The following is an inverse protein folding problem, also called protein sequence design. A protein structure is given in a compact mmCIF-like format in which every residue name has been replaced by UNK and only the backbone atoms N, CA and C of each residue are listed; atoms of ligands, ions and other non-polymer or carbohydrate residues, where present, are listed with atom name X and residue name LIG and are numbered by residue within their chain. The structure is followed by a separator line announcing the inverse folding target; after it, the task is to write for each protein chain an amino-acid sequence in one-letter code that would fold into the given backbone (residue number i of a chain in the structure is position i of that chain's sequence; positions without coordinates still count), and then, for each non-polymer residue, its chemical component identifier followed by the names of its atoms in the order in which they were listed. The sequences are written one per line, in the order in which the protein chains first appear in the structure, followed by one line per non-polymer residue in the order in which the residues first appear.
data_IF_147274270627
#
_entry.id   IF_147274270627
#
_cell.length_a   1.000
_cell.length_b   1.000
_cell.length_c   1.000
_cell.angle_alpha   90.00
_cell.angle_beta   90.00
_cell.angle_gamma   90.00
#
_symmetry.space_group_name_H-M   'P 1'
#
loop_
_entity.id
_entity.type
_entity.pdbx_description
1 polymer ?
#
# COMPACT_ATOMS: atom_id res chain seq x y z
N UNK A 1 31.67 44.66 28.45
CA UNK A 1 32.80 43.82 27.98
C UNK A 1 33.18 42.74 29.00
N UNK A 2 33.07 41.97 28.02
CA UNK A 2 32.69 41.49 26.65
C UNK A 2 31.42 39.83 26.17
N UNK A 3 31.08 40.35 25.34
CA UNK A 3 30.39 39.44 24.99
C UNK A 3 31.41 38.05 24.02
N UNK A 4 30.85 36.93 23.76
CA UNK A 4 31.05 35.82 23.16
C UNK A 4 29.87 34.54 23.45
N UNK A 5 28.73 34.50 22.61
CA UNK A 5 28.55 33.79 21.42
C UNK A 5 28.76 32.35 21.68
N UNK A 6 27.43 31.83 21.07
CA UNK A 6 27.22 30.17 20.52
C UNK A 6 27.80 29.53 20.77
N UNK A 7 27.52 28.12 21.01
CA UNK A 7 27.64 26.58 20.40
C UNK A 7 26.64 25.92 20.35
N UNK A 8 25.97 25.79 19.14
CA UNK A 8 24.90 25.19 18.34
C UNK A 8 25.63 24.04 18.28
N UNK A 9 24.65 22.69 18.62
CA UNK A 9 24.68 21.57 18.41
C UNK A 9 23.95 20.69 18.38
N UNK A 10 22.87 21.51 17.15
CA UNK A 10 21.61 20.01 16.74
C UNK A 10 22.02 19.17 15.68
N UNK A 11 22.78 18.25 16.18
CA UNK A 11 23.36 16.92 15.77
C UNK A 11 21.77 16.20 15.41
N UNK A 12 21.28 16.41 14.06
CA UNK A 12 20.39 16.01 13.63
C UNK A 12 21.10 14.47 13.07
N UNK A 13 20.84 13.33 14.15
CA UNK A 13 20.70 12.49 13.55
C UNK A 13 19.72 11.78 12.82
N UNK A 14 19.72 11.90 11.33
CA UNK A 14 19.05 11.17 10.38
C UNK A 14 19.81 9.51 10.57
N UNK A 15 18.76 8.98 11.40
CA UNK A 15 19.38 7.71 11.56
C UNK A 15 18.45 7.19 10.37
N UNK A 16 20.13 6.39 9.45
CA UNK A 16 19.86 5.61 8.43
C UNK A 16 19.05 4.29 8.92
N UNK A 17 18.49 3.53 7.72
CA UNK A 17 17.42 1.99 8.10
C UNK A 17 18.19 1.15 9.26
N UNK A 18 17.53 0.89 9.82
CA UNK A 18 18.32 -0.12 10.93
C UNK A 18 18.93 -1.54 10.43
N UNK A 19 19.95 -1.67 11.19
CA UNK A 19 20.75 -3.18 11.26
C UNK A 19 19.35 -4.47 10.54
N UNK A 20 20.61 -5.26 9.99
CA UNK A 20 19.62 -6.56 9.28
C UNK A 20 19.22 -6.72 10.85
N UNK A 21 20.65 -7.30 11.78
CA UNK A 21 20.73 -7.97 13.09
C UNK A 21 19.26 -6.66 14.45
N UNK A 22 19.43 -5.92 14.00
CA UNK A 22 18.02 -5.06 14.49
C UNK A 22 16.15 -5.32 14.14
N UNK A 23 16.92 -5.34 12.69
CA UNK A 23 15.58 -5.78 12.57
C UNK A 23 14.75 -6.90 12.60
N UNK A 24 16.16 -7.87 12.94
CA UNK A 24 15.77 -9.35 12.91
C UNK A 24 15.05 -9.54 14.49
N UNK A 25 16.03 -8.97 15.21
CA UNK A 25 15.58 -9.05 16.71
C UNK A 25 14.27 -8.57 16.88
N UNK A 26 13.77 -6.95 16.51
CA UNK A 26 12.16 -6.66 16.08
C UNK A 26 11.57 -8.10 15.65
N UNK A 27 11.45 -8.46 14.72
CA UNK A 27 10.98 -9.61 13.79
C UNK A 27 10.47 -10.94 14.71
N UNK A 28 11.71 -11.47 15.17
CA UNK A 28 12.14 -12.40 16.13
C UNK A 28 10.84 -11.82 17.38
N UNK A 29 11.23 -10.97 17.74
CA UNK A 29 10.20 -10.49 18.97
C UNK A 29 8.85 -10.67 19.28
N UNK A 30 8.37 -10.25 17.76
CA UNK A 30 7.16 -9.72 17.37
C UNK A 30 6.33 -11.75 16.78
N UNK A 31 7.09 -12.21 16.21
CA UNK A 31 6.49 -13.75 15.69
C UNK A 31 6.60 -14.68 16.97
N UNK A 32 7.46 -14.32 18.25
CA UNK A 32 7.41 -15.21 19.18
C UNK A 32 6.34 -14.56 20.57
N UNK A 33 5.90 -13.46 20.21
CA UNK A 33 4.68 -13.29 20.52
C UNK A 33 3.37 -13.27 20.17
N UNK A 34 3.71 -14.15 18.94
CA UNK A 34 2.23 -14.76 18.00
C UNK A 34 1.58 -15.85 19.23
N UNK A 35 0.28 -16.41 19.11
CA UNK A 35 0.09 -17.55 20.08
C UNK A 35 0.45 -18.69 18.91
N UNK A 36 0.68 -19.56 19.29
CA UNK A 36 1.14 -21.21 18.84
C UNK A 36 0.16 -21.54 17.72
N UNK A 37 -0.08 -21.22 16.59
CA UNK A 37 -1.51 -21.99 16.55
C UNK A 37 -1.42 -23.28 15.43
N UNK A 38 -0.11 -23.83 15.74
CA UNK A 38 0.59 -24.90 14.70
C UNK A 38 0.29 -24.89 13.03
N UNK A 39 0.16 -23.48 12.89
CA UNK A 39 -0.08 -23.36 11.52
C UNK A 39 1.70 -22.79 10.77
N UNK A 40 1.45 -23.13 9.52
CA UNK A 40 2.60 -22.42 8.35
C UNK A 40 1.86 -21.61 8.29
N UNK A 41 2.52 -20.17 8.57
CA UNK A 41 2.45 -18.81 8.31
C UNK A 41 2.36 -17.50 9.26
N UNK A 42 2.66 -18.03 10.82
CA UNK A 42 3.36 -17.28 11.30
C UNK A 42 4.38 -16.28 11.23
N UNK A 43 4.95 -15.66 10.19
CA UNK A 43 6.37 -15.22 9.72
C UNK A 43 6.10 -13.57 9.45
N UNK A 44 7.00 -13.09 9.35
CA UNK A 44 7.00 -11.56 8.99
C UNK A 44 8.62 -11.34 7.82
N UNK A 45 8.11 -10.82 7.18
CA UNK A 45 9.32 -10.39 6.15
C UNK A 45 9.42 -8.41 5.61
N UNK A 46 10.46 -8.47 6.26
CA UNK A 46 10.61 -6.81 6.39
C UNK A 46 11.95 -6.11 4.96
N UNK A 47 11.72 -5.99 3.55
CA UNK A 47 12.43 -5.41 2.73
C UNK A 47 12.55 -3.95 2.93
N UNK A 48 13.99 -3.77 2.64
CA UNK A 48 14.90 -2.41 2.80
C UNK A 48 15.01 -1.89 1.65
N UNK A 49 14.87 -0.65 1.40
CA UNK A 49 15.50 -0.48 0.03
C UNK A 49 16.14 1.11 0.06
N UNK A 50 16.88 1.53 0.13
CA UNK A 50 18.17 2.63 0.51
C UNK A 50 18.85 2.47 -0.69
N UNK A 51 20.31 2.79 -0.87
CA UNK A 51 21.15 2.47 -1.61
C UNK A 51 21.37 1.06 -2.12
N UNK A 52 20.56 -0.03 -1.53
CA UNK A 52 20.40 -1.03 -2.13
C UNK A 52 19.07 -2.17 -1.85
N UNK A 53 18.98 -3.15 -1.67
CA UNK A 53 17.85 -4.29 -0.73
C UNK A 53 18.62 -4.61 0.07
N UNK A 54 18.07 -5.15 0.97
CA UNK A 54 18.13 -5.79 1.97
C UNK A 54 16.85 -6.57 2.44
N UNK A 55 16.90 -7.61 2.58
CA UNK A 55 15.36 -8.22 3.19
C UNK A 55 15.97 -9.43 4.42
N UNK A 56 15.07 -9.07 5.44
CA UNK A 56 14.83 -9.79 6.80
C UNK A 56 13.39 -10.80 7.16
N UNK A 57 13.79 -11.35 7.33
CA UNK A 57 12.20 -12.72 6.83
C UNK A 57 12.83 -13.47 8.83
N UNK A 58 11.67 -13.76 9.21
CA UNK A 58 11.45 -15.07 10.03
C UNK A 58 10.18 -15.58 10.19
N UNK A 59 10.39 -16.66 10.71
CA UNK A 59 9.10 -17.57 10.68
C UNK A 59 9.01 -18.22 9.30
N UNK A 60 9.51 -17.38 8.43
CA UNK A 60 8.83 -17.69 7.01
C UNK A 60 9.56 -18.19 6.19
N UNK A 61 9.86 -18.86 4.64
CA UNK A 61 10.69 -19.44 3.65
C UNK A 61 10.27 -18.74 2.40
N UNK A 62 10.96 -18.31 1.45
CA UNK A 62 11.15 -17.93 0.49
C UNK A 62 10.39 -18.06 -0.61
N UNK A 63 9.88 -18.90 -0.43
CA UNK A 63 8.68 -19.42 -1.51
C UNK A 63 7.01 -19.32 -0.86
N UNK A 64 6.89 -19.04 0.56
CA UNK A 64 5.86 -18.59 1.26
C UNK A 64 5.05 -17.41 0.24
N UNK A 65 3.32 -17.88 0.47
CA UNK A 65 2.75 -16.58 -0.07
C UNK A 65 1.88 -15.97 0.65
N UNK A 66 2.05 -14.70 0.78
CA UNK A 66 0.73 -13.67 1.61
C UNK A 66 -0.13 -13.05 0.58
N UNK A 67 -1.21 -13.10 1.65
CA UNK A 67 -2.41 -12.38 1.25
C UNK A 67 -1.59 -10.93 1.18
N UNK A 68 -2.00 -9.96 0.29
CA UNK A 68 -1.67 -8.27 0.32
C UNK A 68 -2.74 -7.80 0.22
N UNK A 69 -3.76 -7.75 0.74
CA UNK A 69 -5.29 -6.96 1.03
C UNK A 69 -5.17 -5.96 0.03
N UNK A 70 -5.51 -5.07 0.11
CA UNK A 70 -5.53 -3.47 -0.66
C UNK A 70 -4.24 -3.16 -0.99
N UNK A 71 -3.14 -3.93 -1.08
CA UNK A 71 -2.12 -3.22 -1.84
C UNK A 71 -2.33 -3.54 -3.32
N UNK A 72 -2.90 -5.10 -3.15
CA UNK A 72 -4.05 -5.14 -4.67
C UNK A 72 -4.51 -3.64 -5.62
N UNK A 73 -4.32 -2.82 -5.03
CA UNK A 73 -4.93 -1.78 -5.24
C UNK A 73 -4.44 -0.84 -6.07
N UNK A 74 -2.69 -0.60 -5.86
CA UNK A 74 -1.40 -0.09 -6.61
C UNK A 74 -1.54 -0.96 -7.58
N UNK A 75 -1.53 -2.47 -8.26
CA UNK A 75 -1.35 -2.98 -9.18
C UNK A 75 -2.65 -2.92 -10.22
N UNK A 76 -3.86 -2.74 -9.95
CA UNK A 76 -4.95 -2.58 -10.77
C UNK A 76 -5.20 -1.05 -11.08
N UNK A 77 -4.77 -0.10 -10.18
CA UNK A 77 -4.21 1.55 -11.24
C UNK A 77 -3.34 1.33 -11.82
N UNK A 78 -2.04 0.91 -12.13
CA UNK A 78 -0.87 0.78 -12.35
C UNK A 78 -1.41 0.43 -14.19
N UNK A 79 -2.23 -1.14 -14.14
CA UNK A 79 -3.03 -1.54 -15.40
C UNK A 79 -3.99 -0.24 -15.98
N UNK A 80 -4.47 0.24 -14.75
CA UNK A 80 -5.52 1.45 -15.86
C UNK A 80 -4.85 2.25 -16.23
N UNK A 81 -3.68 3.01 -15.53
CA UNK A 81 -2.60 4.05 -15.92
C UNK A 81 -2.18 3.55 -17.40
N UNK A 82 -1.48 2.73 -17.29
CA UNK A 82 -0.95 1.96 -18.78
C UNK A 82 -2.02 1.69 -19.96
N UNK A 83 -3.25 1.42 -19.52
CA UNK A 83 -4.43 1.42 -20.75
C UNK A 83 -4.83 2.79 -21.18
N UNK A 84 -4.50 4.14 -19.78
CA UNK A 84 -4.41 5.32 -20.38
C UNK A 84 -3.81 5.91 -21.18
N UNK A 85 -2.28 5.36 -21.12
CA UNK A 85 -1.31 5.30 -21.91
C UNK A 85 -1.29 5.22 -23.13
N UNK A 86 -2.00 4.12 -23.12
CA UNK A 86 -2.11 3.17 -24.70
C UNK A 86 -3.57 3.50 -25.18
N UNK A 87 -4.16 4.70 -25.18
CA UNK A 87 -5.53 5.21 -25.33
C UNK A 87 -6.38 4.34 -25.32
N UNK A 88 -6.38 3.08 -24.94
CA UNK A 88 -7.62 1.89 -24.74
C UNK A 88 -8.44 2.53 -23.82
N UNK A 89 -8.84 3.47 -22.93
CA UNK A 89 -9.81 4.44 -21.85
C UNK A 89 -8.90 5.70 -21.90
N UNK A 90 -10.01 6.83 -21.17
CA UNK A 90 -9.80 7.86 -20.91
C UNK A 90 -10.33 7.76 -18.95
N UNK A 91 -9.60 8.49 -18.36
CA UNK A 91 -9.80 8.46 -16.93
C UNK A 91 -11.46 9.22 -16.83
N UNK A 92 -12.15 10.09 -17.60
CA UNK A 92 -13.17 10.78 -17.44
C UNK A 92 -14.09 9.98 -17.79
N UNK A 93 -13.71 8.70 -18.80
CA UNK A 93 -14.98 8.04 -18.99
C UNK A 93 -16.02 7.49 -17.81
N UNK A 94 -17.45 7.09 -18.57
CA UNK A 94 -18.22 6.93 -17.08
C UNK A 94 -18.02 5.52 -17.31
N UNK A 95 -18.25 4.70 -16.25
CA UNK A 95 -18.23 3.38 -15.81
C UNK A 95 -19.47 2.92 -17.00
N UNK A 96 -20.03 3.19 -16.99
CA UNK A 96 -21.27 2.42 -17.56
C UNK A 96 -20.48 2.55 -19.08
N UNK A 97 -20.01 3.08 -19.85
CA UNK A 97 -19.72 2.75 -21.47
C UNK A 97 -18.99 1.24 -21.00
N UNK A 98 -18.24 0.71 -19.92
CA UNK A 98 -17.03 -0.49 -20.17
C UNK A 98 -18.33 -1.52 -19.09
N UNK A 99 -19.64 -1.53 -19.34
CA UNK A 99 -20.72 -2.54 -18.11
C UNK A 99 -21.65 -3.00 -19.30
N UNK A 100 -22.17 -3.80 -19.32
CA UNK A 100 -23.51 -4.87 -19.71
C UNK A 100 -24.45 -3.60 -19.38
N UNK A 101 -25.46 -3.41 -20.87
CA UNK A 101 -26.44 -2.67 -20.80
C UNK A 101 -27.18 -2.65 -19.30
N UNK A 102 -27.42 -3.82 -18.96
CA UNK A 102 -28.59 -4.47 -17.66
C UNK A 102 -27.65 -4.19 -16.78
N UNK A 103 -26.96 -3.38 -16.14
CA UNK A 103 -25.63 -3.32 -15.08
C UNK A 103 -26.42 -1.36 -14.66
N UNK A 104 -26.88 -1.65 -13.19
CA UNK A 104 -27.32 0.28 -13.21
C UNK A 104 -26.29 0.62 -12.21
N UNK A 105 -25.89 2.11 -12.98
CA UNK A 105 -24.95 2.28 -11.82
C UNK A 105 -25.23 3.76 -11.54
N UNK A 106 -25.29 4.09 -10.15
CA UNK A 106 -26.32 5.34 -9.59
C UNK A 106 -25.19 6.41 -10.03
N UNK A 107 -25.87 7.58 -9.86
CA UNK A 107 -25.42 9.05 -10.31
C UNK A 107 -25.95 9.90 -9.67
N UNK A 108 -25.47 10.51 -9.37
CA UNK A 108 -25.82 12.27 -8.44
C UNK A 108 -25.80 13.42 -8.93
N UNK A 109 -27.17 13.88 -8.76
CA UNK A 109 -27.23 15.95 -9.97
C UNK A 109 -26.56 15.37 -11.27
N UNK A 110 -27.02 14.22 -11.82
CA UNK A 110 -26.72 13.85 -13.23
C UNK A 110 -25.17 13.74 -13.66
N UNK A 111 -23.93 13.52 -12.10
CA UNK A 111 -22.92 13.31 -12.87
C UNK A 111 -22.74 12.02 -12.59
N UNK A 112 -22.28 10.99 -13.72
CA UNK A 112 -22.03 9.48 -13.66
C UNK A 112 -20.24 9.28 -13.34
N UNK A 113 -20.60 8.29 -12.22
CA UNK A 113 -19.13 7.69 -12.06
C UNK A 113 -18.57 7.59 -12.80
N UNK A 114 -17.29 7.88 -13.17
CA UNK A 114 -15.86 7.54 -13.96
C UNK A 114 -15.47 6.28 -13.42
N UNK A 115 -13.79 6.55 -14.57
CA UNK A 115 -12.91 5.33 -14.19
C UNK A 115 -12.20 5.99 -12.86
N UNK A 116 -11.55 7.38 -13.06
CA UNK A 116 -11.30 8.25 -11.54
C UNK A 116 -11.77 8.08 -10.73
N UNK A 117 -12.85 8.27 -10.47
CA UNK A 117 -13.90 8.36 -9.24
C UNK A 117 -13.83 6.83 -8.16
N UNK A 118 -13.67 5.72 -9.70
CA UNK A 118 -13.27 4.40 -9.06
C UNK A 118 -11.93 4.39 -9.06
N UNK A 119 -10.63 4.44 -9.12
CA UNK A 119 -9.52 4.32 -8.79
C UNK A 119 -9.01 5.23 -7.61
N UNK A 120 -9.26 6.59 -7.66
CA UNK A 120 -9.57 7.46 -6.33
C UNK A 120 -10.18 6.61 -5.37
N UNK A 121 -10.98 5.96 -5.04
CA UNK A 121 -12.22 5.34 -3.91
C UNK A 121 -13.18 6.65 -3.87
N UNK A 122 -13.51 7.78 -4.79
CA UNK A 122 -14.18 8.81 -4.29
C UNK A 122 -15.58 8.61 -5.11
N UNK A 123 -16.00 7.54 -5.67
CA UNK A 123 -17.31 7.44 -6.38
C UNK A 123 -18.58 7.59 -5.68
N UNK A 124 -18.54 7.22 -4.26
CA UNK A 124 -19.40 7.14 -3.25
C UNK A 124 -20.79 6.34 -3.15
N UNK A 125 -19.86 5.01 -3.83
CA UNK A 125 -20.43 3.94 -3.63
C UNK A 125 -20.55 3.11 -2.22
N UNK A 126 -21.62 2.44 -1.95
CA UNK A 126 -21.36 1.68 -0.59
C UNK A 126 -20.16 0.96 -0.58
N UNK A 127 -19.63 0.66 0.76
CA UNK A 127 -18.00 -0.10 1.23
C UNK A 127 -18.90 -1.31 0.74
N UNK A 128 -20.00 -1.84 1.40
CA UNK A 128 -20.27 -3.24 0.77
C UNK A 128 -21.74 -3.45 0.63
N UNK A 129 -21.97 -4.48 0.10
CA UNK A 129 -23.18 -5.19 -1.01
C UNK A 129 -24.58 -5.25 -0.11
N UNK A 130 -24.33 -5.03 1.14
CA UNK A 130 -25.47 -4.89 2.11
C UNK A 130 -26.25 -3.21 2.44
N UNK A 131 -25.19 -2.42 1.94
CA UNK A 131 -25.30 -1.43 2.28
C UNK A 131 -25.97 -0.48 1.09
N UNK A 132 -26.36 -1.49 -0.36
CA UNK A 132 -27.28 -1.11 -1.18
C UNK A 132 -28.65 -1.44 -1.42
#
# INVERSE_FOLDING_TARGET
MNFIASLGLVLSLQQGLPSDSAVHAILLTRVSALPDTGKHGEGIVVGLLDQGRRIVAVGVDADDVFEIGSITKVFTASILADMVSRREVRLDDPVAKYLPSSAHIPSRNGRQITLLDLATQSSGLPRHRRDL
#
